data_IF_385619650721
#
_entry.id   IF_385619650721
#
_cell.length_a   1.000
_cell.length_b   1.000
_cell.length_c   1.000
_cell.angle_alpha   90.00
_cell.angle_beta   90.00
_cell.angle_gamma   90.00
#
_symmetry.space_group_name_H-M   'P 1'
#
loop_
_entity.id
_entity.type
_entity.pdbx_description
1 polymer ?
#
# COMPACT_ATOMS: atom_id res chain seq x y z
N UNK A 1 -70.74 -3.22 14.24
CA UNK A 1 -70.68 -3.81 15.44
C UNK A 1 -70.12 -5.13 14.83
N UNK A 2 -68.98 -5.86 15.48
CA UNK A 2 -68.80 -7.52 15.73
C UNK A 2 -70.21 -8.15 15.72
N UNK A 3 -70.20 -8.82 15.43
CA UNK A 3 -69.48 -10.48 15.04
C UNK A 3 -70.58 -11.76 14.63
N UNK A 4 -70.32 -13.06 14.52
CA UNK A 4 -69.05 -13.79 14.45
C UNK A 4 -69.55 -15.09 12.85
N UNK A 5 -68.15 -15.79 12.43
CA UNK A 5 -68.75 -17.09 12.47
C UNK A 5 -67.80 -18.11 13.21
N UNK A 6 -68.31 -19.04 13.60
CA UNK A 6 -67.88 -20.39 14.28
C UNK A 6 -66.22 -20.87 13.74
N UNK A 7 -65.84 -20.98 14.65
CA UNK A 7 -64.57 -21.87 14.35
C UNK A 7 -64.86 -23.89 14.33
N UNK A 8 -64.15 -24.26 13.77
CA UNK A 8 -64.25 -25.47 13.65
C UNK A 8 -62.52 -26.02 13.78
N UNK A 9 -61.58 -26.63 14.72
CA UNK A 9 -60.67 -27.23 14.72
C UNK A 9 -61.15 -28.67 14.48
N UNK A 10 -59.95 -29.81 13.58
CA UNK A 10 -59.19 -30.15 14.48
C UNK A 10 -58.53 -30.99 13.30
N UNK A 11 -56.87 -31.36 13.08
CA UNK A 11 -55.81 -31.17 14.71
C UNK A 11 -55.05 -30.23 14.07
N UNK A 12 -54.10 -29.91 14.78
CA UNK A 12 -52.32 -29.22 14.72
C UNK A 12 -51.94 -29.52 15.53
N UNK A 13 -51.13 -30.28 15.11
CA UNK A 13 -50.01 -31.33 15.92
C UNK A 13 -48.93 -30.07 15.80
N UNK A 14 -49.15 -29.14 17.25
CA UNK A 14 -47.85 -28.67 17.45
C UNK A 14 -46.11 -29.30 17.87
N UNK A 15 -45.66 -29.76 16.90
CA UNK A 15 -44.78 -30.35 17.12
C UNK A 15 -43.49 -28.65 18.01
N UNK A 16 -43.36 -29.02 19.03
CA UNK A 16 -42.32 -27.79 19.80
C UNK A 16 -41.45 -27.83 18.59
N UNK A 17 -41.38 -27.07 18.20
CA UNK A 17 -39.93 -26.52 17.29
C UNK A 17 -38.64 -27.00 18.44
N UNK A 18 -37.61 -27.68 17.84
CA UNK A 18 -36.54 -27.89 18.97
C UNK A 18 -35.51 -26.56 18.33
N UNK A 19 -34.55 -26.17 19.28
CA UNK A 19 -33.51 -25.11 18.44
C UNK A 19 -33.19 -25.75 17.23
N UNK A 20 -32.78 -27.38 17.12
CA UNK A 20 -32.38 -27.70 15.94
C UNK A 20 -33.11 -27.72 14.63
N UNK A 21 -34.57 -27.67 14.84
CA UNK A 21 -35.33 -27.23 13.25
C UNK A 21 -35.11 -25.74 12.93
N UNK A 22 -34.88 -24.85 14.23
CA UNK A 22 -34.88 -23.42 13.91
C UNK A 22 -33.36 -23.32 12.79
N UNK A 23 -32.33 -24.02 13.35
CA UNK A 23 -30.95 -24.39 13.00
C UNK A 23 -31.14 -24.85 11.37
N UNK A 24 -31.87 -25.98 11.41
CA UNK A 24 -32.26 -26.34 10.25
C UNK A 24 -33.19 -25.55 9.33
N UNK A 25 -34.10 -24.54 9.55
CA UNK A 25 -35.11 -23.92 8.72
C UNK A 25 -34.10 -22.84 8.55
N UNK A 26 -32.67 -22.25 9.07
CA UNK A 26 -31.84 -21.26 8.67
C UNK A 26 -30.99 -21.46 8.05
N UNK A 27 -30.28 -22.94 8.02
CA UNK A 27 -29.29 -23.41 7.20
C UNK A 27 -30.02 -23.42 5.42
N UNK A 28 -31.68 -24.34 5.47
CA UNK A 28 -32.05 -24.62 4.25
C UNK A 28 -32.42 -22.90 3.39
N UNK A 29 -32.55 -21.52 4.15
CA UNK A 29 -32.71 -20.24 4.03
C UNK A 29 -31.93 -19.81 2.70
N UNK A 30 -32.43 -19.80 1.29
CA UNK A 30 -31.80 -19.85 0.09
C UNK A 30 -30.96 -18.11 -0.06
N UNK A 31 -31.64 -17.37 1.04
CA UNK A 31 -31.20 -15.65 0.99
C UNK A 31 -29.83 -15.59 1.88
N UNK A 32 -29.30 -16.73 2.72
CA UNK A 32 -27.98 -16.60 3.00
C UNK A 32 -26.68 -16.76 2.23
N UNK A 33 -26.18 -15.97 2.63
CA UNK A 33 -24.89 -16.37 1.24
C UNK A 33 -23.82 -17.89 1.86
N UNK A 34 -22.96 -18.21 1.33
CA UNK A 34 -22.44 -19.31 1.49
C UNK A 34 -21.44 -19.32 2.69
N UNK A 35 -20.74 -17.57 2.79
CA UNK A 35 -19.88 -17.62 4.10
C UNK A 35 -20.70 -17.46 5.13
N UNK A 36 -21.83 -16.71 5.12
CA UNK A 36 -23.01 -16.99 6.14
C UNK A 36 -23.82 -18.43 6.65
N UNK A 37 -23.71 -18.99 5.52
CA UNK A 37 -24.23 -20.38 6.16
C UNK A 37 -22.85 -21.05 7.27
N UNK A 38 -21.74 -21.19 6.41
CA UNK A 38 -20.40 -22.20 6.65
C UNK A 38 -19.89 -21.69 8.37
N UNK A 39 -20.27 -20.17 8.12
CA UNK A 39 -20.43 -19.50 9.70
C UNK A 39 -21.11 -20.05 10.75
N UNK A 40 -22.49 -20.03 10.41
CA UNK A 40 -23.38 -20.57 11.09
C UNK A 40 -23.06 -21.75 11.92
N UNK A 41 -22.79 -22.42 10.42
CA UNK A 41 -22.57 -24.14 10.52
C UNK A 41 -21.09 -24.58 11.42
N UNK A 42 -20.05 -23.88 11.44
CA UNK A 42 -19.40 -23.47 11.86
C UNK A 42 -19.42 -23.65 14.01
N UNK A 43 -20.41 -22.85 14.15
CA UNK A 43 -21.26 -22.37 15.44
C UNK A 43 -21.90 -23.29 16.19
N UNK A 44 -23.15 -23.91 15.16
CA UNK A 44 -23.58 -25.05 15.62
C UNK A 44 -23.60 -26.40 15.81
N UNK A 45 -22.16 -26.62 14.80
CA UNK A 45 -21.47 -27.64 14.74
C UNK A 45 -20.86 -28.09 16.56
N UNK A 46 -20.59 -26.64 16.95
CA UNK A 46 -19.54 -27.31 17.99
C UNK A 46 -20.85 -26.73 19.32
N UNK A 47 -21.59 -26.34 18.96
CA UNK A 47 -23.01 -26.51 20.42
C UNK A 47 -23.48 -27.57 20.13
N UNK A 48 -23.83 -28.26 18.74
CA UNK A 48 -24.29 -29.65 19.08
C UNK A 48 -23.56 -30.80 19.23
N UNK A 49 -22.49 -30.75 19.38
CA UNK A 49 -20.98 -31.83 19.75
C UNK A 49 -21.16 -31.12 21.52
N UNK A 50 -21.62 -30.60 22.05
CA UNK A 50 -21.94 -30.70 23.55
C UNK A 50 -23.05 -31.64 23.64
N UNK A 51 -23.78 -31.85 23.06
CA UNK A 51 -25.51 -32.42 23.63
C UNK A 51 -25.14 -33.97 22.84
N UNK A 52 -24.40 -34.82 23.35
CA UNK A 52 -24.30 -36.05 23.12
C UNK A 52 -25.30 -37.30 23.33
N UNK A 53 -26.22 -36.74 23.63
CA UNK A 53 -27.92 -38.08 23.30
C UNK A 53 -28.50 -37.89 21.99
N UNK A 54 -28.50 -36.61 21.62
CA UNK A 54 -29.18 -36.10 20.26
C UNK A 54 -28.27 -36.08 18.72
N UNK A 55 -26.91 -36.20 19.02
CA UNK A 55 -25.94 -36.13 17.82
C UNK A 55 -26.60 -36.95 16.38
N UNK A 56 -26.66 -38.24 16.74
CA UNK A 56 -26.07 -39.26 15.82
C UNK A 56 -27.07 -39.02 14.57
N UNK A 57 -28.30 -38.53 14.41
CA UNK A 57 -29.44 -38.75 13.48
C UNK A 57 -29.16 -37.36 12.41
N UNK A 58 -28.60 -36.20 13.82
CA UNK A 58 -27.92 -34.76 13.19
C UNK A 58 -26.42 -34.91 12.58
N UNK A 59 -25.65 -36.05 13.21
CA UNK A 59 -24.33 -36.04 12.27
C UNK A 59 -24.47 -36.82 11.10
N UNK A 60 -25.31 -37.88 10.96
CA UNK A 60 -25.13 -38.18 9.15
C UNK A 60 -26.36 -37.37 8.10
N UNK A 61 -26.57 -36.25 8.84
CA UNK A 61 -26.92 -35.54 7.40
C UNK A 61 -26.12 -34.15 7.62
N UNK A 62 -25.36 -34.07 8.73
CA UNK A 62 -24.12 -32.77 8.63
C UNK A 62 -23.09 -33.01 7.77
N UNK A 63 -22.23 -35.05 7.95
CA UNK A 63 -21.69 -35.46 6.79
C UNK A 63 -22.25 -35.42 5.33
N UNK A 64 -23.55 -35.68 5.10
CA UNK A 64 -23.74 -35.78 3.74
C UNK A 64 -24.03 -34.34 3.44
N UNK A 65 -24.17 -32.83 4.23
CA UNK A 65 -23.90 -31.71 3.95
C UNK A 65 -22.71 -31.43 3.39
N UNK A 66 -21.56 -31.95 4.21
CA UNK A 66 -20.15 -31.69 4.15
C UNK A 66 -19.71 -32.66 2.80
N UNK A 67 -20.33 -33.26 2.50
CA UNK A 67 -20.31 -34.45 1.07
C UNK A 67 -20.29 -33.82 -0.19
N UNK A 68 -21.85 -32.82 -0.11
CA UNK A 68 -22.59 -32.31 -1.24
C UNK A 68 -21.77 -30.78 -1.36
N UNK A 69 -21.14 -30.40 0.10
CA UNK A 69 -20.46 -29.44 0.06
C UNK A 69 -18.83 -29.55 -0.23
N UNK A 70 -18.03 -30.55 -0.33
CA UNK A 70 -17.05 -31.10 -0.74
C UNK A 70 -17.02 -31.43 -2.81
N UNK A 71 -18.17 -31.99 -2.46
CA UNK A 71 -18.39 -32.28 -4.37
C UNK A 71 -18.22 -30.77 -5.37
N UNK A 72 -18.60 -29.85 -4.50
CA UNK A 72 -18.81 -28.44 -5.37
C UNK A 72 -17.13 -27.51 -4.66
N UNK A 73 -16.47 -28.16 -5.70
CA UNK A 73 -15.26 -27.53 -6.42
C UNK A 73 -15.00 -26.01 -6.49
N UNK A 74 -15.90 -25.80 -5.23
CA UNK A 74 -15.50 -23.82 -4.72
C UNK A 74 -13.74 -24.08 -4.37
N UNK A 75 -13.04 -22.85 -5.01
CA UNK A 75 -11.69 -22.95 -4.17
C UNK A 75 -11.63 -22.68 -3.12
N UNK A 76 -11.10 -23.08 -2.21
CA UNK A 76 -11.08 -22.46 -0.64
C UNK A 76 -10.01 -21.00 -1.20
N UNK A 77 -10.98 -19.75 -1.19
CA UNK A 77 -10.73 -18.58 -1.21
C UNK A 77 -10.14 -18.27 -0.21
N UNK A 78 -8.57 -19.02 -0.08
CA UNK A 78 -7.35 -17.91 1.33
C UNK A 78 -7.72 -16.71 0.56
N UNK A 79 -8.55 -15.58 1.38
CA UNK A 79 -8.47 -14.01 1.33
C UNK A 79 -7.15 -13.39 0.36
N UNK A 80 -6.52 -13.95 -0.61
CA UNK A 80 -5.36 -13.26 -1.50
C UNK A 80 -5.10 -12.43 -0.88
N UNK A 81 -3.50 -11.88 -0.25
CA UNK A 81 -3.12 -10.96 0.29
C UNK A 81 -2.36 -10.30 -0.13
N UNK A 82 -1.36 -9.32 -0.48
CA UNK A 82 -0.24 -8.49 -0.62
C UNK A 82 0.47 -8.54 1.02
N UNK A 83 1.19 -8.78 1.41
CA UNK A 83 2.56 -8.26 2.25
C UNK A 83 3.23 -7.44 2.09
N UNK A 84 3.02 -6.64 2.69
CA UNK A 84 3.96 -5.37 2.80
C UNK A 84 5.60 -5.84 2.54
N UNK A 85 6.22 -5.58 1.62
CA UNK A 85 7.46 -5.45 1.14
C UNK A 85 8.42 -4.49 0.63
N UNK A 86 9.08 -3.68 1.42
CA UNK A 86 10.11 -2.50 0.90
C UNK A 86 11.04 -3.18 0.38
N UNK A 87 11.98 -3.75 1.20
CA UNK A 87 13.08 -4.60 0.56
C UNK A 87 12.91 -5.60 -1.01
N UNK A 88 11.79 -6.18 -1.36
CA UNK A 88 10.86 -6.81 -2.37
C UNK A 88 11.20 -5.96 -3.32
N UNK A 89 10.64 -4.31 -2.88
CA UNK A 89 10.61 -3.03 -3.95
C UNK A 89 11.80 -2.57 -4.37
N UNK A 90 12.61 -2.60 -3.80
CA UNK A 90 14.09 -1.54 -4.06
C UNK A 90 14.72 -2.84 -4.88
N UNK A 91 14.22 -4.34 -4.45
CA UNK A 91 15.12 -5.48 -5.22
C UNK A 91 14.48 -5.16 -6.69
N UNK A 92 12.95 -4.99 -6.80
CA UNK A 92 12.35 -5.07 -8.40
C UNK A 92 12.71 -3.64 -8.99
N UNK A 93 12.80 -2.79 -8.40
CA UNK A 93 13.24 -1.30 -8.89
C UNK A 93 14.89 -1.25 -9.36
N UNK A 94 15.79 -1.98 -8.75
CA UNK A 94 17.15 -2.31 -8.68
C UNK A 94 17.16 -3.13 -9.98
N UNK A 95 16.55 -4.25 -10.55
CA UNK A 95 16.08 -4.33 -11.81
C UNK A 95 16.63 -3.80 -13.44
N UNK A 96 16.18 -2.81 -13.03
CA UNK A 96 16.08 -1.54 -13.91
C UNK A 96 17.81 -1.38 -13.75
N UNK A 97 18.58 -1.71 -13.35
CA UNK A 97 20.11 -1.29 -12.94
C UNK A 97 20.66 -2.49 -13.35
N UNK A 98 20.41 -3.34 -12.46
CA UNK A 98 21.20 -4.59 -12.63
C UNK A 98 20.99 -6.18 -13.72
N UNK A 99 19.62 -5.84 -14.17
CA UNK A 99 19.12 -7.37 -15.24
C UNK A 99 19.08 -6.80 -16.25
N UNK A 100 19.71 -7.30 -17.35
CA UNK A 100 20.12 -6.98 -18.66
C UNK A 100 18.89 -6.83 -19.65
N UNK A 101 17.76 -7.37 -18.89
CA UNK A 101 16.21 -7.38 -19.50
C UNK A 101 15.65 -6.27 -19.54
N UNK A 102 15.93 -4.82 -18.68
CA UNK A 102 15.26 -4.41 -18.05
C UNK A 102 16.36 -3.35 -17.78
N UNK A 103 17.55 -3.05 -17.61
CA UNK A 103 18.95 -2.09 -17.81
C UNK A 103 18.71 -1.61 -19.42
N UNK A 104 18.34 -2.42 -20.39
CA UNK A 104 17.92 -1.72 -21.90
C UNK A 104 17.34 -0.47 -21.65
N UNK A 105 15.81 -0.70 -21.27
CA UNK A 105 15.15 0.18 -21.02
C UNK A 105 15.58 1.68 -20.05
N UNK A 106 16.66 2.12 -19.83
CA UNK A 106 17.54 3.18 -18.86
C UNK A 106 18.77 3.66 -18.81
N UNK A 107 19.79 2.88 -19.61
CA UNK A 107 21.20 3.21 -20.52
C UNK A 107 21.22 2.81 -21.77
N UNK A 108 22.17 3.50 -22.26
CA UNK A 108 22.64 3.57 -23.87
C UNK A 108 23.68 2.79 -23.63
N UNK A 109 23.44 1.37 -24.47
CA UNK A 109 24.07 0.27 -24.61
C UNK A 109 25.57 0.50 -25.49
N UNK A 110 26.46 -0.02 -25.31
CA UNK A 110 27.41 0.22 -25.67
C UNK A 110 27.73 -0.66 -27.12
N UNK A 111 26.55 -1.36 -27.25
CA UNK A 111 26.64 -2.01 -28.66
C UNK A 111 25.88 -1.53 -29.92
N UNK A 112 26.50 -1.88 -30.59
CA UNK A 112 25.38 -1.25 -32.04
C UNK A 112 24.21 -1.40 -32.24
N UNK A 113 23.19 -0.48 -32.83
CA UNK A 113 22.11 -0.46 -33.07
C UNK A 113 21.47 -1.62 -33.33
N UNK A 114 22.16 -2.53 -34.41
CA UNK A 114 21.67 -3.53 -35.08
C UNK A 114 21.71 -4.72 -34.50
N UNK A 115 22.52 -5.15 -33.40
CA UNK A 115 22.31 -6.25 -32.65
C UNK A 115 21.09 -6.21 -31.06
N UNK A 116 20.44 -5.12 -31.76
CA UNK A 116 19.39 -4.93 -30.36
C UNK A 116 18.30 -4.40 -30.85
N UNK A 117 17.19 -5.83 -30.63
CA UNK A 117 15.59 -6.30 -30.81
C UNK A 117 15.34 -5.34 -29.89
N UNK A 118 15.07 -3.96 -29.96
CA UNK A 118 14.13 -3.26 -28.97
C UNK A 118 12.41 -3.70 -28.90
N UNK A 119 11.92 -3.90 -29.75
CA UNK A 119 11.00 -4.44 -29.97
C UNK A 119 10.74 -5.73 -29.55
N UNK A 120 11.21 -6.87 -29.33
CA UNK A 120 11.74 -8.45 -28.80
C UNK A 120 11.70 -8.17 -26.90
N UNK A 121 12.49 -6.62 -26.62
CA UNK A 121 12.60 -6.37 -25.27
C UNK A 121 11.43 -6.02 -24.78
N UNK A 122 10.28 -5.21 -25.48
CA UNK A 122 9.16 -4.87 -25.26
C UNK A 122 8.00 -6.11 -25.12
N UNK A 123 8.55 -6.90 -26.05
CA UNK A 123 7.55 -8.25 -25.98
C UNK A 123 7.62 -8.98 -24.83
N UNK A 124 8.81 -8.97 -24.56
CA UNK A 124 9.52 -9.33 -23.84
C UNK A 124 8.94 -8.79 -22.11
N UNK A 125 9.06 -8.07 -21.92
CA UNK A 125 8.51 -6.82 -20.80
C UNK A 125 6.81 -6.89 -20.52
N UNK A 126 6.55 -7.51 -21.34
CA UNK A 126 4.77 -7.56 -21.61
C UNK A 126 4.67 -9.00 -20.77
N UNK A 127 5.82 -10.01 -20.82
CA UNK A 127 5.21 -11.10 -20.45
C UNK A 127 6.07 -10.82 -18.65
N UNK A 128 6.67 -10.28 -18.74
CA UNK A 128 7.42 -10.11 -17.04
C UNK A 128 6.51 -10.53 -16.40
N UNK A 129 6.17 -11.30 -15.43
CA UNK A 129 5.60 -11.19 -14.31
C UNK A 129 6.01 -10.45 -12.94
N UNK A 130 5.49 -9.57 -12.59
CA UNK A 130 5.69 -8.28 -11.64
C UNK A 130 5.42 -9.01 -10.06
N UNK A 131 6.98 -8.84 -9.51
CA UNK A 131 6.52 -9.27 -8.03
C UNK A 131 4.54 -9.06 -7.18
N UNK A 132 4.17 -10.17 -6.94
CA UNK A 132 2.39 -9.56 -6.52
C UNK A 132 2.20 -9.02 -5.26
N UNK A 133 3.73 -9.17 -4.29
CA UNK A 133 3.77 -8.00 -3.44
C UNK A 133 4.00 -6.63 -3.17
N UNK A 134 4.32 -6.14 -4.64
CA UNK A 134 4.04 -4.92 -5.09
C UNK A 134 3.23 -3.60 -4.59
N UNK A 135 3.56 -2.62 -4.52
CA UNK A 135 2.25 -1.14 -4.77
C UNK A 135 1.74 -0.89 -6.04
N UNK A 136 0.60 -1.22 -5.90
CA UNK A 136 -0.34 -1.38 -7.38
C UNK A 136 -0.26 -0.28 -8.06
N UNK A 137 0.15 1.10 -7.64
CA UNK A 137 0.25 2.40 -8.20
C UNK A 137 1.71 2.54 -8.95
N UNK A 138 2.60 2.10 -8.22
CA UNK A 138 4.67 1.95 -8.90
C UNK A 138 4.24 1.38 -10.30
N UNK A 139 3.66 -0.34 -9.88
CA UNK A 139 3.38 -1.36 -10.89
C UNK A 139 2.28 -0.55 -12.20
N UNK A 140 1.31 0.11 -12.27
CA UNK A 140 0.75 0.75 -13.08
C UNK A 140 1.83 2.06 -13.52
N UNK A 141 2.45 2.83 -13.31
CA UNK A 141 3.12 3.74 -13.64
C UNK A 141 4.29 3.47 -14.58
N UNK A 142 4.69 2.27 -14.17
CA UNK A 142 5.92 1.00 -14.51
C UNK A 142 5.60 0.75 -15.99
N UNK A 143 3.89 0.07 -15.80
CA UNK A 143 3.74 -0.30 -16.92
C UNK A 143 3.29 0.55 -17.98
N UNK A 144 2.68 1.40 -17.37
CA UNK A 144 2.43 2.85 -18.78
C UNK A 144 3.58 3.59 -19.23
N UNK A 145 4.82 3.27 -18.33
CA UNK A 145 5.85 3.92 -18.88
C UNK A 145 5.82 2.97 -20.54
N UNK A 146 5.98 1.76 -20.33
CA UNK A 146 6.38 1.32 -21.35
C UNK A 146 5.34 0.70 -22.50
N UNK A 147 4.24 0.75 -21.78
CA UNK A 147 2.99 -0.15 -22.92
C UNK A 147 1.30 0.81 -23.31
N UNK A 148 1.77 2.02 -22.89
CA UNK A 148 0.79 3.08 -23.16
C UNK A 148 1.27 3.96 -23.76
N UNK A 149 0.60 4.90 -24.33
CA UNK A 149 0.36 6.88 -24.82
C UNK A 149 0.24 7.21 -23.24
N UNK A 150 0.81 7.85 -23.19
CA UNK A 150 0.49 8.40 -21.18
C UNK A 150 1.20 9.85 -21.15
N UNK A 151 0.89 10.46 -20.16
CA UNK A 151 1.51 11.27 -19.56
C UNK A 151 2.08 10.55 -18.60
N UNK A 152 3.89 11.00 -18.45
CA UNK A 152 4.12 10.85 -17.69
C UNK A 152 4.32 12.07 -16.58
N UNK A 153 3.63 11.41 -15.49
CA UNK A 153 3.35 12.45 -14.71
C UNK A 153 4.72 12.32 -13.39
N UNK A 154 6.20 13.10 -13.39
CA UNK A 154 7.08 12.97 -12.82
C UNK A 154 6.76 14.15 -11.81
N UNK A 155 7.51 13.50 -10.38
CA UNK A 155 7.55 14.34 -9.18
C UNK A 155 8.80 14.95 -9.29
N UNK A 156 8.65 16.79 -9.59
CA UNK A 156 9.94 17.79 -9.20
C UNK A 156 9.21 18.81 -7.90
N UNK A 157 10.40 19.19 -7.09
CA UNK A 157 9.76 19.86 -6.11
C UNK A 157 9.32 20.84 -6.12
N UNK A 158 7.77 20.76 -5.37
CA UNK A 158 6.83 21.73 -5.49
C UNK A 158 5.81 21.66 -6.67
N UNK A 159 6.07 20.76 -7.86
CA UNK A 159 5.11 20.47 -9.04
C UNK A 159 5.27 19.19 -9.67
N UNK A 160 4.09 18.91 -10.03
CA UNK A 160 3.83 17.31 -11.30
C UNK A 160 4.44 18.11 -12.63
N UNK A 161 5.69 17.88 -13.05
CA UNK A 161 6.05 17.98 -14.85
C UNK A 161 5.18 16.56 -15.12
N UNK A 162 4.29 17.41 -16.08
CA UNK A 162 3.69 16.26 -16.75
C UNK A 162 4.48 15.87 -18.32
N UNK A 163 4.83 14.46 -18.56
CA UNK A 163 5.57 14.97 -19.79
C UNK A 163 4.95 13.59 -20.59
N UNK A 164 4.07 14.75 -22.01
CA UNK A 164 3.19 13.71 -22.62
C UNK A 164 4.35 13.25 -24.22
N UNK A 165 4.33 11.97 -24.13
CA UNK A 165 5.20 11.16 -25.45
C UNK A 165 4.27 10.05 -25.34
N UNK A 166 4.60 9.18 -26.81
CA UNK A 166 4.07 8.48 -27.58
C UNK A 166 4.64 7.15 -27.63
N UNK A 167 4.55 6.06 -26.79
CA UNK A 167 5.10 4.47 -27.13
C UNK A 167 4.98 4.49 -28.85
N UNK A 168 3.73 4.88 -29.11
CA UNK A 168 3.54 3.82 -30.33
C UNK A 168 4.23 5.01 -31.29
N UNK A 169 4.59 5.64 -31.58
CA UNK A 169 5.58 6.93 -32.78
C UNK A 169 7.16 6.79 -31.89
N UNK A 170 7.48 5.73 -30.40
CA UNK A 170 8.88 5.37 -30.33
C UNK A 170 9.14 4.37 -30.81
N UNK A 171 7.91 3.53 -31.07
CA UNK A 171 7.93 2.15 -31.89
C UNK A 171 7.97 2.36 -32.65
N UNK A 172 7.52 3.14 -33.48
CA UNK A 172 7.31 3.56 -35.08
C UNK A 172 8.67 3.82 -35.58
N UNK A 173 9.35 5.17 -35.39
CA UNK A 173 10.35 5.42 -35.66
C UNK A 173 11.74 4.32 -35.39
N UNK A 174 11.78 3.27 -33.93
CA UNK A 174 12.65 2.17 -34.11
C UNK A 174 12.38 1.21 -35.66
N UNK A 175 10.87 1.08 -35.64
CA UNK A 175 10.77 -0.18 -37.43
C UNK A 175 11.25 0.83 -38.14
N UNK A 176 11.64 1.65 -38.14
CA UNK A 176 12.03 2.88 -39.68
C UNK A 176 13.39 2.62 -38.95
N UNK A 177 14.12 2.05 -38.48
CA UNK A 177 15.96 1.53 -38.37
C UNK A 177 16.33 3.44 -37.38
N UNK A 178 15.68 3.98 -36.77
CA UNK A 178 16.05 4.62 -35.79
C UNK A 178 16.38 4.18 -34.78
N UNK A 179 17.53 4.68 -34.33
CA UNK A 179 18.16 4.35 -32.42
C UNK A 179 17.35 4.92 -31.31
N UNK A 180 16.30 4.14 -30.78
CA UNK A 180 16.11 4.63 -29.92
C UNK A 180 16.66 6.17 -29.29
N UNK A 181 18.04 5.89 -28.76
CA UNK A 181 18.45 6.92 -28.18
C UNK A 181 18.08 8.47 -29.05
N UNK A 182 18.23 8.27 -30.40
CA UNK A 182 18.46 9.54 -31.01
C UNK A 182 16.67 9.91 -31.76
N UNK A 183 16.18 9.20 -31.03
CA UNK A 183 14.46 9.62 -31.31
C UNK A 183 14.53 11.14 -30.34
N UNK A 184 13.46 12.09 -30.98
CA UNK A 184 12.86 13.11 -30.71
C UNK A 184 11.28 13.45 -30.65
N UNK A 185 10.44 13.27 -29.98
CA UNK A 185 9.14 13.51 -30.04
C UNK A 185 8.61 14.44 -29.36
N UNK A 186 7.87 15.42 -30.36
CA UNK A 186 7.13 16.83 -29.77
C UNK A 186 8.44 17.99 -28.75
N UNK A 187 9.55 18.01 -29.65
CA UNK A 187 10.51 18.71 -29.23
C UNK A 187 11.42 17.52 -27.67
N UNK A 188 10.97 16.42 -27.72
CA UNK A 188 11.59 15.59 -26.33
C UNK A 188 12.52 14.74 -26.51
N UNK A 189 13.71 14.33 -26.33
CA UNK A 189 14.45 13.47 -26.90
C UNK A 189 14.28 12.12 -25.86
N UNK A 190 14.34 10.95 -26.36
CA UNK A 190 14.21 9.61 -25.55
C UNK A 190 14.99 9.46 -24.24
N UNK A 191 16.36 9.85 -24.36
CA UNK A 191 17.42 10.28 -23.30
C UNK A 191 16.26 11.23 -22.03
N UNK A 192 15.85 12.06 -22.47
CA UNK A 192 15.42 12.81 -21.37
C UNK A 192 13.95 12.40 -20.54
N UNK A 193 12.85 11.45 -21.54
CA UNK A 193 12.01 10.39 -20.99
C UNK A 193 12.43 9.94 -20.01
N UNK A 194 13.68 8.44 -20.88
CA UNK A 194 14.54 7.81 -19.77
C UNK A 194 15.07 8.23 -18.44
N UNK A 195 15.58 9.61 -18.37
CA UNK A 195 15.63 10.11 -17.01
C UNK A 195 15.20 10.41 -16.49
N UNK A 196 13.55 10.82 -17.17
CA UNK A 196 12.41 11.43 -15.94
C UNK A 196 11.67 9.92 -15.47
N UNK A 197 12.16 8.96 -15.99
CA UNK A 197 11.64 7.71 -15.44
C UNK A 197 12.50 7.45 -14.58
N UNK A 198 14.17 6.77 -14.18
CA UNK A 198 14.95 6.93 -13.61
C UNK A 198 14.23 7.68 -12.53
N UNK A 199 14.31 8.77 -12.37
CA UNK A 199 14.27 10.17 -11.31
C UNK A 199 13.07 9.34 -10.23
N UNK A 200 11.97 9.29 -11.09
CA UNK A 200 10.58 8.25 -10.43
C UNK A 200 11.02 7.10 -9.38
N UNK A 201 11.79 6.49 -9.93
CA UNK A 201 12.17 4.61 -9.20
C UNK A 201 13.69 5.01 -8.39
N UNK A 202 14.48 6.02 -8.82
CA UNK A 202 15.66 5.98 -7.65
C UNK A 202 15.59 7.24 -7.29
N UNK A 203 16.33 7.58 -6.11
CA UNK A 203 17.06 8.73 -5.66
C UNK A 203 18.81 8.63 -5.71
N UNK A 204 19.33 9.58 -6.66
CA UNK A 204 20.46 9.80 -7.59
C UNK A 204 21.20 10.76 -7.06
N UNK A 205 22.56 9.96 -7.13
CA UNK A 205 24.09 11.11 -7.43
C UNK A 205 24.37 11.83 -8.16
N UNK A 206 23.88 11.39 -9.42
CA UNK A 206 24.81 11.56 -10.75
C UNK A 206 23.98 13.14 -11.48
N UNK A 207 22.98 13.61 -10.53
CA UNK A 207 22.29 14.95 -11.45
C UNK A 207 21.76 15.54 -9.96
N UNK A 208 22.48 17.04 -9.51
CA UNK A 208 21.82 17.69 -8.27
C UNK A 208 20.52 18.15 -8.18
N UNK A 209 20.12 18.32 -9.09
CA UNK A 209 18.38 18.44 -9.22
C UNK A 209 17.74 17.37 -8.89
N UNK A 210 17.91 16.33 -8.96
CA UNK A 210 17.58 14.79 -8.44
C UNK A 210 18.27 14.16 -6.99
N UNK A 211 19.32 14.56 -6.29
CA UNK A 211 19.89 14.32 -5.10
C UNK A 211 18.99 14.11 -4.31
N UNK A 212 18.48 13.37 -3.12
CA UNK A 212 17.46 13.33 -2.71
C UNK A 212 17.31 14.59 -1.33
N UNK A 213 18.99 15.16 -1.00
CA UNK A 213 18.91 16.49 -0.08
C UNK A 213 18.14 17.58 -0.53
N UNK A 214 18.71 17.64 -1.98
CA UNK A 214 18.09 18.89 -2.60
C UNK A 214 16.34 18.69 -2.69
N UNK A 215 16.01 17.54 -3.46
CA UNK A 215 14.45 17.01 -3.57
C UNK A 215 13.99 17.08 -2.06
N UNK A 216 14.33 17.05 -1.25
CA UNK A 216 13.53 16.77 0.33
C UNK A 216 13.37 18.39 0.58
N UNK A 217 14.87 18.38 0.69
CA UNK A 217 14.93 20.54 1.54
C UNK A 217 14.00 21.08 0.64
N UNK A 218 13.70 20.83 -1.02
CA UNK A 218 12.78 21.57 -1.71
C UNK A 218 11.33 21.41 -1.37
N UNK A 219 11.45 20.23 -1.19
CA UNK A 219 9.50 19.73 -0.70
C UNK A 219 9.29 20.33 0.37
N UNK A 220 10.23 19.97 1.45
CA UNK A 220 10.03 20.48 2.90
C UNK A 220 9.93 22.37 2.60
N UNK A 221 10.61 22.86 2.13
CA UNK A 221 10.52 24.43 2.63
C UNK A 221 9.19 24.89 1.72
N UNK A 222 8.50 24.10 0.27
CA UNK A 222 7.80 24.50 -0.52
C UNK A 222 6.45 24.01 0.29
N UNK A 223 6.25 23.16 1.21
CA UNK A 223 5.19 22.68 1.79
C UNK A 223 4.90 23.10 3.48
N UNK A 224 5.57 23.53 4.28
CA UNK A 224 5.49 23.83 5.27
C UNK A 224 4.64 25.31 5.29
N UNK A 225 4.42 25.70 5.85
CA UNK A 225 4.20 26.87 6.55
C UNK A 225 4.91 27.95 6.60
N UNK A 226 4.82 28.88 6.33
CA UNK A 226 6.28 30.31 6.52
C UNK A 226 6.43 30.30 8.03
N UNK A 227 5.16 29.81 8.87
CA UNK A 227 5.41 29.97 10.57
C UNK A 227 5.90 28.79 11.52
N UNK A 228 6.66 27.57 10.75
CA UNK A 228 6.99 26.97 11.29
C UNK A 228 8.69 26.61 10.52
N UNK A 229 9.41 26.62 11.93
CA UNK A 229 10.60 26.69 12.32
C UNK A 229 11.29 25.42 11.68
N UNK A 230 11.78 24.97 10.71
CA UNK A 230 12.50 23.52 10.55
C UNK A 230 13.82 23.50 10.89
N UNK A 231 14.42 22.18 11.22
CA UNK A 231 15.84 22.37 11.81
C UNK A 231 16.11 20.76 11.25
N UNK A 232 17.08 20.80 10.41
CA UNK A 232 18.00 19.77 10.08
C UNK A 232 18.76 19.28 10.71
N UNK A 233 19.14 18.11 11.40
CA UNK A 233 20.13 17.40 12.36
C UNK A 233 22.03 17.35 11.50
N UNK A 234 22.69 17.66 12.58
CA UNK A 234 23.91 17.44 11.62
C UNK A 234 23.94 15.53 10.96
N UNK A 235 23.97 14.90 11.32
CA UNK A 235 23.37 13.82 10.57
C UNK A 235 22.14 13.57 9.46
N UNK A 236 21.25 14.15 9.14
CA UNK A 236 20.34 15.07 8.22
C UNK A 236 21.70 15.62 7.12
N UNK A 237 22.70 16.26 7.48
CA UNK A 237 23.17 17.45 6.44
C UNK A 237 24.37 16.51 5.46
N UNK A 238 24.76 15.47 6.86
CA UNK A 238 25.53 14.45 6.54
C UNK A 238 24.84 13.68 5.59
N UNK A 239 23.86 12.69 5.88
CA UNK A 239 24.09 11.46 5.52
C UNK A 239 22.79 11.66 3.90
N UNK A 240 21.90 12.28 3.84
CA UNK A 240 21.17 12.94 2.59
C UNK A 240 21.70 13.35 1.24
N UNK A 241 23.28 13.67 1.35
CA UNK A 241 24.23 14.14 0.35
C UNK A 241 24.39 12.44 -0.47
N UNK A 242 24.56 11.71 0.46
CA UNK A 242 24.83 10.31 0.17
C UNK A 242 23.87 8.90 0.05
N UNK A 243 22.43 9.82 0.06
CA UNK A 243 21.66 8.54 -0.26
C UNK A 243 20.73 8.37 -1.75
N UNK A 244 21.24 6.96 -1.47
CA UNK A 244 20.72 6.63 -2.95
C UNK A 244 20.01 5.00 -3.22
N UNK A 245 19.11 4.75 -3.45
CA UNK A 245 18.00 4.25 -3.38
C UNK A 245 17.54 3.72 -4.40
N UNK A 246 16.73 2.78 -4.36
CA UNK A 246 15.64 2.13 -5.32
C UNK A 246 14.12 2.39 -5.01
N UNK A 247 13.64 3.67 -5.41
CA UNK A 247 12.12 3.81 -4.80
C UNK A 247 11.09 4.23 -5.33
N UNK A 248 9.81 4.36 -5.44
CA UNK A 248 8.95 4.84 -5.81
C UNK A 248 9.10 6.29 -5.12
N UNK A 249 9.72 7.07 -6.15
CA UNK A 249 9.74 8.59 -5.86
C UNK A 249 8.67 9.50 -5.84
N UNK A 250 7.71 8.87 -6.72
CA UNK A 250 6.47 10.09 -6.50
C UNK A 250 5.68 9.52 -4.95
N UNK A 251 5.43 8.07 -4.96
CA UNK A 251 4.66 7.36 -3.72
C UNK A 251 5.44 8.08 -2.83
N UNK A 252 6.79 8.36 -2.55
CA UNK A 252 7.70 8.60 -1.35
C UNK A 252 7.13 10.11 -0.95
N UNK A 253 6.82 10.74 -1.80
CA UNK A 253 6.78 12.24 -1.05
C UNK A 253 4.88 12.57 -1.11
N UNK A 254 4.65 11.83 -1.86
CA UNK A 254 3.03 12.35 -1.53
C UNK A 254 2.79 11.27 -0.06
N UNK A 255 3.29 10.69 0.36
CA UNK A 255 3.02 10.19 1.76
C UNK A 255 3.91 11.58 2.96
N UNK A 256 4.88 12.13 2.75
CA UNK A 256 5.43 13.06 3.31
C UNK A 256 4.83 14.42 2.77
N UNK A 257 3.77 14.88 1.70
CA UNK A 257 2.62 15.52 1.66
C UNK A 257 1.50 15.49 2.56
N UNK A 258 1.31 14.52 3.01
CA UNK A 258 -0.22 14.20 3.89
C UNK A 258 0.52 14.60 5.57
N UNK A 259 2.06 14.09 5.81
CA UNK A 259 2.54 14.72 7.19
C UNK A 259 2.81 16.28 7.28
N UNK A 260 3.28 16.76 6.11
CA UNK A 260 3.32 18.62 6.23
C UNK A 260 1.98 18.87 6.81
N UNK A 261 1.21 18.36 5.88
CA UNK A 261 -0.35 19.25 5.90
C UNK A 261 -0.79 19.01 7.32
N UNK A 262 -0.70 17.60 8.32
CA UNK A 262 -0.96 18.16 9.10
C UNK A 262 0.30 18.28 10.44
N UNK A 263 1.29 18.55 10.03
CA UNK A 263 1.83 19.50 10.49
C UNK A 263 1.71 21.03 10.38
N UNK A 264 1.26 21.46 9.33
CA UNK A 264 0.37 22.50 8.81
C UNK A 264 -0.77 22.63 9.91
N UNK A 265 -1.93 21.88 10.04
CA UNK A 265 -2.91 21.94 10.36
C UNK A 265 -2.90 22.17 12.10
N UNK A 266 -1.52 22.11 12.62
CA UNK A 266 -1.68 21.64 13.88
C UNK A 266 -0.01 22.52 14.79
N UNK A 267 0.43 23.68 13.22
CA UNK A 267 1.12 24.73 13.55
C UNK A 267 1.03 25.11 15.13
N UNK A 268 -0.19 25.38 15.55
CA UNK A 268 -0.80 26.69 16.52
C UNK A 268 -0.72 25.84 18.07
N UNK A 269 -0.41 24.54 18.24
CA UNK A 269 0.54 23.85 19.14
C UNK A 269 1.95 23.82 19.19
N UNK A 270 2.51 23.70 18.12
CA UNK A 270 3.72 24.04 17.81
C UNK A 270 4.22 24.10 16.45
N UNK A 271 5.21 25.01 16.48
CA UNK A 271 5.63 25.25 15.22
C UNK A 271 6.97 25.24 15.04
N UNK A 272 7.69 23.95 16.11
CA UNK A 272 9.37 22.92 15.75
C UNK A 272 9.11 22.05 14.80
N UNK A 273 9.76 22.06 13.88
CA UNK A 273 9.91 20.12 12.87
C UNK A 273 11.29 20.20 13.09
N UNK A 274 11.86 19.00 13.79
CA UNK A 274 13.16 18.86 13.59
C UNK A 274 13.16 17.45 13.03
N UNK A 275 14.05 17.70 11.81
CA UNK A 275 13.82 16.90 10.24
C UNK A 275 15.58 15.76 10.75
N UNK A 276 15.73 14.78 10.79
CA UNK A 276 17.03 14.07 11.26
C UNK A 276 17.25 13.05 10.36
N UNK A 277 18.21 12.18 9.57
CA UNK A 277 18.53 10.98 8.83
C UNK A 277 19.76 10.75 9.11
N UNK A 278 19.30 9.09 9.66
CA UNK A 278 20.40 8.62 10.76
C UNK A 278 20.80 7.07 9.64
N UNK A 279 21.90 6.80 9.49
CA UNK A 279 22.58 5.57 8.65
C UNK A 279 22.33 4.64 9.31
N UNK A 280 22.03 3.76 8.87
CA UNK A 280 21.58 2.02 9.51
C UNK A 280 22.80 1.09 8.50
N UNK A 281 22.46 -0.31 9.17
CA UNK A 281 23.16 -1.15 7.91
C UNK A 281 22.38 -1.32 6.61
N UNK A 282 20.86 -1.51 6.86
CA UNK A 282 20.19 -1.78 6.03
C UNK A 282 19.30 -0.79 5.38
N UNK A 283 19.04 0.52 5.66
CA UNK A 283 18.51 1.60 5.55
C UNK A 283 18.93 2.97 6.14
N UNK A 284 17.95 3.81 5.46
CA UNK A 284 18.41 5.29 6.14
C UNK A 284 17.25 5.65 6.84
N UNK A 285 16.92 5.59 8.41
CA UNK A 285 16.17 6.14 9.06
C UNK A 285 15.76 7.44 9.11
N UNK A 286 14.46 7.84 8.13
CA UNK A 286 14.22 9.38 8.47
C UNK A 286 13.37 9.50 9.44
N UNK A 287 13.09 10.60 9.87
CA UNK A 287 12.55 11.24 11.24
C UNK A 287 12.08 12.66 11.49
N UNK A 288 10.79 12.90 11.15
CA UNK A 288 10.33 13.95 11.36
C UNK A 288 9.70 14.25 12.54
N UNK A 289 9.95 14.96 13.59
CA UNK A 289 9.19 15.39 14.69
C UNK A 289 8.53 16.82 14.87
N UNK A 290 7.90 16.80 14.96
CA UNK A 290 6.69 17.62 15.33
C UNK A 290 6.68 17.98 16.75
N UNK A 291 8.01 18.56 17.16
CA UNK A 291 7.93 18.60 18.20
C UNK A 291 7.62 19.47 19.16
N UNK A 292 6.64 19.28 20.67
CA UNK A 292 5.77 20.04 21.14
C UNK A 292 4.12 19.36 20.78
N UNK A 293 4.36 19.18 19.69
CA UNK A 293 2.48 18.70 18.92
C UNK A 293 2.27 17.74 19.50
N UNK A 294 0.69 17.90 19.62
CA UNK A 294 0.05 16.20 20.18
C UNK A 294 -1.19 15.86 19.30
N UNK A 295 -1.24 14.44 19.23
CA UNK A 295 -2.51 13.81 18.52
C UNK A 295 -4.03 14.14 19.73
N UNK A 296 -4.62 14.91 19.14
CA UNK A 296 -6.10 14.98 19.13
C UNK A 296 -7.12 14.09 19.21
N UNK A 297 -6.73 12.97 18.99
CA UNK A 297 -7.83 11.86 18.64
C UNK A 297 -7.56 10.48 19.55
N UNK A 298 -8.63 9.70 19.64
CA UNK A 298 -8.01 8.32 20.61
C UNK A 298 -7.43 7.26 19.98
N UNK A 299 -6.23 6.94 20.76
CA UNK A 299 -5.38 6.33 19.79
C UNK A 299 -5.43 4.79 19.06
N UNK A 300 -7.29 4.34 19.61
CA UNK A 300 -7.65 3.23 19.16
C UNK A 300 -8.79 3.26 18.13
N UNK A 301 -8.97 5.06 17.65
CA UNK A 301 -9.93 5.36 17.05
C UNK A 301 -9.64 4.89 15.86
N UNK A 302 -10.90 4.96 14.88
CA UNK A 302 -11.06 3.97 13.52
C UNK A 302 -9.83 4.83 12.44
N UNK A 303 -9.12 6.20 12.59
CA UNK A 303 -8.13 7.17 12.11
C UNK A 303 -6.89 6.45 12.19
N UNK A 304 -6.87 6.15 13.56
CA UNK A 304 -5.75 5.90 14.06
C UNK A 304 -5.18 4.38 14.58
N UNK A 305 -6.14 3.54 13.74
CA UNK A 305 -6.29 2.06 13.69
C UNK A 305 -6.24 1.72 12.07
N UNK A 306 -5.55 2.98 11.56
CA UNK A 306 -5.52 3.20 9.47
C UNK A 306 -6.42 2.94 9.30
N UNK A 307 -7.64 3.12 9.16
CA UNK A 307 -8.87 2.16 8.46
C UNK A 307 -9.47 3.78 7.38
N UNK A 308 -9.15 4.42 7.90
CA UNK A 308 -9.62 5.79 6.82
C UNK A 308 -9.16 6.91 7.19
N UNK A 309 -9.30 7.96 6.17
CA UNK A 309 -9.02 9.49 5.88
C UNK A 309 -7.57 9.33 5.35
N UNK A 310 -7.10 9.97 5.99
CA UNK A 310 -5.55 11.04 4.98
C UNK A 310 -4.93 9.41 5.16
N UNK A 311 -4.46 8.98 6.58
CA UNK A 311 -4.15 8.37 7.54
C UNK A 311 -3.44 6.50 6.44
N UNK A 312 -5.21 6.05 6.47
CA UNK A 312 -5.35 5.19 5.40
C UNK A 312 -4.48 5.69 3.85
N UNK A 313 -4.50 6.58 3.34
CA UNK A 313 -4.22 7.15 2.40
C UNK A 313 -2.87 7.26 2.43
N UNK A 314 -2.17 7.97 3.57
CA UNK A 314 -0.64 7.72 3.59
C UNK A 314 -0.09 6.46 3.25
N UNK A 315 -0.61 5.45 3.98
CA UNK A 315 -0.04 4.16 4.28
C UNK A 315 -0.03 3.07 2.89
N UNK A 316 -1.23 4.06 2.06
CA UNK A 316 -1.42 3.13 1.07
C UNK A 316 -0.41 4.11 0.05
N UNK A 317 -0.54 4.97 -0.17
CA UNK A 317 1.10 5.46 -0.84
C UNK A 317 2.14 4.97 -0.63
N UNK A 318 2.52 4.73 0.71
CA UNK A 318 3.51 3.80 1.24
C UNK A 318 3.86 2.63 1.40
N UNK A 319 2.43 1.67 1.28
CA UNK A 319 2.83 0.17 1.11
C UNK A 319 3.69 -0.40 0.23
N UNK A 320 4.23 -0.75 0.59
CA UNK A 320 5.72 -1.66 -0.07
C UNK A 320 6.78 -1.14 -0.83
N UNK A 321 6.91 0.47 -0.17
CA UNK A 321 7.60 1.54 0.11
C UNK A 321 8.92 1.76 1.14
N UNK A 322 8.26 1.93 1.92
CA UNK A 322 8.94 2.35 3.11
C UNK A 322 8.12 1.19 4.67
N UNK A 323 8.90 1.02 5.46
CA UNK A 323 7.99 1.26 6.86
C UNK A 323 7.91 1.96 7.40
N UNK A 324 6.77 2.05 8.28
CA UNK A 324 6.50 3.45 8.96
C UNK A 324 6.03 3.09 10.03
N UNK A 325 6.17 4.06 11.22
CA UNK A 325 6.06 4.24 12.38
C UNK A 325 5.35 5.81 13.38
N UNK A 326 4.92 5.80 14.12
CA UNK A 326 4.94 7.09 14.88
C UNK A 326 4.91 6.63 16.33
N UNK A 327 5.59 7.94 16.83
CA UNK A 327 5.87 7.74 18.56
C UNK A 327 4.66 9.06 18.91
N UNK A 328 3.91 9.19 19.47
CA UNK A 328 3.31 10.36 19.48
C UNK A 328 2.78 10.33 21.32
N UNK A 329 2.93 11.74 21.63
CA UNK A 329 2.03 12.04 22.93
C UNK A 329 0.76 12.27 22.70
N UNK A 330 -0.45 12.11 23.28
CA UNK A 330 -1.84 11.85 23.10
C UNK A 330 -2.53 12.99 23.81
N UNK A 331 -3.41 14.02 23.65
CA UNK A 331 -3.68 14.87 23.99
C UNK A 331 -5.19 14.42 25.05
N UNK A 332 -6.33 13.21 24.91
CA UNK A 332 -7.12 12.83 25.16
C UNK A 332 -6.92 12.70 26.67
N UNK A 333 -5.80 11.71 26.88
CA UNK A 333 -5.68 10.71 27.76
C UNK A 333 -4.29 10.77 28.57
N UNK A 334 -3.40 11.85 27.97
CA UNK A 334 -1.90 12.46 28.22
C UNK A 334 -0.66 11.33 28.19
N UNK A 335 -0.93 9.99 27.38
CA UNK A 335 -0.25 8.70 27.61
C UNK A 335 0.28 9.06 25.88
N UNK A 336 1.64 8.22 26.08
CA UNK A 336 2.38 8.23 25.09
C UNK A 336 2.53 6.73 24.15
N UNK A 337 2.49 6.68 22.99
CA UNK A 337 2.28 5.55 21.98
C UNK A 337 2.54 5.43 20.72
N UNK A 338 3.89 4.07 20.69
CA UNK A 338 4.35 3.57 19.62
C UNK A 338 2.95 3.42 18.60
N UNK A 339 2.63 3.25 17.33
CA UNK A 339 1.67 2.91 16.41
C UNK A 339 2.65 2.51 15.29
N UNK A 340 2.89 1.17 15.22
CA UNK A 340 3.45 0.39 14.07
C UNK A 340 2.46 0.30 12.90
N UNK A 341 2.88 1.15 11.90
CA UNK A 341 2.17 1.48 10.74
C UNK A 341 1.89 1.09 9.38
N UNK A 342 3.15 0.73 9.25
CA UNK A 342 3.73 -0.50 7.78
C UNK A 342 4.70 -0.99 8.55
N UNK A 343 4.26 -2.52 8.65
CA UNK A 343 5.37 -3.14 8.69
C UNK A 343 5.86 -4.85 7.42
N UNK A 344 6.51 -5.39 7.96
CA UNK A 344 6.73 -6.81 6.80
C UNK A 344 5.45 -7.63 7.71
N UNK A 345 4.63 -7.38 8.45
CA UNK A 345 3.46 -8.43 8.76
C UNK A 345 2.11 -7.88 7.84
N UNK A 346 2.29 -6.42 7.53
CA UNK A 346 1.00 -5.60 7.29
C UNK A 346 0.31 -6.42 6.26
N UNK A 347 -0.72 -6.39 5.64
CA UNK A 347 -1.41 -6.86 4.62
C UNK A 347 -2.54 -6.18 3.77
N UNK A 348 -2.64 -6.09 2.48
CA UNK A 348 -3.53 -5.29 1.99
C UNK A 348 -4.54 -6.62 1.05
N UNK A 349 -5.49 -6.89 1.30
CA UNK A 349 -6.67 -7.48 0.97
C UNK A 349 -7.07 -6.84 -0.24
N UNK A 350 -7.15 -8.18 -1.13
CA UNK A 350 -7.19 -8.02 -2.76
C UNK A 350 -9.30 -7.58 -2.65
N UNK A 351 -9.32 -8.25 -1.75
CA UNK A 351 -11.22 -8.44 -2.09
C UNK A 351 -11.63 -7.09 -1.53
N UNK A 352 -11.07 -6.35 -0.64
CA UNK A 352 -12.09 -5.21 -0.24
C UNK A 352 -10.23 -4.44 0.03
N UNK A 353 -9.64 -3.56 -0.87
CA UNK A 353 -8.43 -2.73 -0.97
C UNK A 353 -8.20 -2.25 0.40
N UNK A 354 -8.20 -2.98 1.60
CA UNK A 354 -8.20 -2.03 3.24
C UNK A 354 -6.54 -2.72 3.37
N UNK A 355 -5.68 -2.19 4.12
CA UNK A 355 -4.54 -2.64 5.13
C UNK A 355 -5.27 -3.36 6.24
N UNK A 356 -4.41 -4.17 7.22
CA UNK A 356 -4.39 -4.71 8.51
C UNK A 356 -4.38 -3.12 9.27
N UNK A 357 -4.98 -3.44 10.63
CA UNK A 357 -4.87 -2.28 11.11
C UNK A 357 -3.31 -2.35 11.90
N UNK A 358 -3.14 -1.04 12.13
CA UNK A 358 -1.94 -0.55 13.31
C UNK A 358 -1.75 -1.16 14.15
N UNK A 359 -0.69 -1.52 14.68
CA UNK A 359 -0.38 -2.23 15.79
C UNK A 359 -0.35 -0.80 17.02
N UNK A 360 -0.89 -0.18 18.28
CA UNK A 360 -0.74 0.18 19.13
C UNK A 360 -0.21 -0.02 20.37
N UNK A 361 0.97 0.70 20.95
CA UNK A 361 1.69 0.25 21.75
C UNK A 361 1.77 1.09 22.46
N UNK A 362 1.13 1.06 23.64
CA UNK A 362 1.41 1.98 25.35
C UNK A 362 2.71 2.14 25.02
N UNK A 363 3.62 2.98 25.41
CA UNK A 363 5.19 3.59 26.14
C UNK A 363 5.04 4.21 27.43
N UNK A 364 6.34 4.23 28.07
CA UNK A 364 6.18 4.56 29.49
C UNK A 364 6.83 6.08 29.69
N UNK A 365 7.55 6.39 28.63
CA UNK A 365 7.81 8.01 28.60
C UNK A 365 7.17 8.66 27.72
N UNK A 366 7.16 10.35 27.96
CA UNK A 366 7.11 11.15 26.88
C UNK A 366 7.93 11.41 25.87
N UNK A 367 7.14 11.59 24.99
CA UNK A 367 7.84 11.71 23.54
C UNK A 367 8.38 13.13 23.37
N UNK A 368 7.52 14.12 23.68
CA UNK A 368 7.69 15.20 23.51
C UNK A 368 7.20 15.74 22.13
N UNK A 369 6.16 15.47 21.69
CA UNK A 369 5.56 15.85 20.07
C UNK A 369 5.35 14.75 19.68
N UNK A 370 4.78 14.49 18.35
CA UNK A 370 4.78 13.64 17.81
C UNK A 370 6.34 13.52 16.61
N UNK A 371 6.44 12.30 16.17
CA UNK A 371 7.76 11.78 15.42
C UNK A 371 7.26 10.41 14.62
N UNK A 372 7.83 10.57 13.28
CA UNK A 372 7.40 9.93 11.91
C UNK A 372 8.81 8.69 11.93
N UNK A 373 8.64 8.24 12.06
CA UNK A 373 9.99 6.88 11.52
C UNK A 373 10.03 6.38 10.16
N UNK A 374 10.68 6.54 9.20
CA UNK A 374 10.66 6.23 8.06
C UNK A 374 11.65 5.59 7.69
N UNK A 375 11.77 4.50 7.26
CA UNK A 375 12.69 3.11 7.21
C UNK A 375 12.77 3.04 5.83
N UNK A 376 13.71 3.74 5.26
CA UNK A 376 14.05 4.12 3.53
C UNK A 376 15.38 2.89 3.31
N UNK A 377 14.92 1.61 3.04
CA UNK A 377 15.85 0.80 2.50
C UNK A 377 17.02 0.63 1.43
N UNK A 378 17.73 0.47 1.59
CA UNK A 378 19.35 0.41 0.97
C UNK A 378 19.05 -0.26 -0.31
N UNK A 379 20.22 -0.36 -1.28
CA UNK A 379 20.43 -1.36 -2.17
C UNK A 379 21.78 -2.66 -1.64
N UNK A 380 20.75 -3.27 -1.32
CA UNK A 380 21.71 -4.98 -0.62
C UNK A 380 21.64 -5.63 -1.59
#
# INVERSE_FOLDING_TARGET
MELKRPWNFIILMTMNKDKYDFIQEILSNKRLTLKQQKKLFDLTSKEIRKDKFFGFGLEERITKLEKELSNTKTPINEELSKIHSPKGMVKFLYQFSSDEQYKWFTHKPDLKVDEINYLSRIENFKKIKIPFNLNYSTILFIKSFFLKDEKLSVFHPGFTTELTYSNEKILTEIKKGINPFDIIINKISFVDIINKFKNAIEFRLDKDKYKFDNLFMDFITNKISVDINEKYTYDFLKNSKILTTYIDVNNFFRGIYIIMEWVNKYKSLSNELIIDLKEENDYYLLILFHKGSKIHHDPFSLKLNGLGGDFDTLRKYWFSIVDFEIEADFAENNKSYHLICLNNETQLSFTNPKLSENLIIPIQDSVGGVKYFIKIYKNN
#
